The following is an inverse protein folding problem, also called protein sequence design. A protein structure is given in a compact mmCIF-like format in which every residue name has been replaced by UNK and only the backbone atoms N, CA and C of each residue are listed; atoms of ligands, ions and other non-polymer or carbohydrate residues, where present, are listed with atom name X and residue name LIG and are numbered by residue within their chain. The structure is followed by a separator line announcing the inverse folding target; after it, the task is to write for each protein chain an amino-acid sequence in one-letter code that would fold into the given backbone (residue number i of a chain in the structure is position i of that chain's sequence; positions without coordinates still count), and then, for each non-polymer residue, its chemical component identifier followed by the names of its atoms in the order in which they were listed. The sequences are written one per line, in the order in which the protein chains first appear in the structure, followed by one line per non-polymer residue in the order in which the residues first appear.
data_IF_935216102964
#
_entry.id   IF_935216102964
#
_cell.length_a   1.000
_cell.length_b   1.000
_cell.length_c   1.000
_cell.angle_alpha   90.00
_cell.angle_beta   90.00
_cell.angle_gamma   90.00
#
_symmetry.space_group_name_H-M   'P 1'
#
loop_
_entity.id
_entity.type
_entity.pdbx_description
1 polymer ?
#
# COMPACT_ATOMS: atom_id res chain seq x y z
N UNK A 1 -10.89 5.03 -26.18
CA UNK A 1 -11.22 6.73 -25.62
C UNK A 1 -10.36 6.48 -24.51
N UNK A 2 -10.43 5.76 -23.41
CA UNK A 2 -10.07 6.12 -21.90
C UNK A 2 -8.69 5.66 -22.36
N UNK A 3 -7.99 5.05 -23.16
CA UNK A 3 -6.22 5.24 -23.40
C UNK A 3 -5.68 6.22 -23.24
N UNK A 4 -6.43 7.59 -24.07
CA UNK A 4 -5.59 8.61 -24.35
C UNK A 4 -6.12 9.59 -23.08
N UNK A 5 -6.89 9.96 -22.42
CA UNK A 5 -7.72 10.12 -21.65
C UNK A 5 -6.92 10.60 -20.25
N UNK A 6 -5.87 9.37 -19.41
CA UNK A 6 -5.46 8.85 -18.59
C UNK A 6 -4.00 9.80 -18.48
N UNK A 7 -3.24 9.56 -19.85
CA UNK A 7 -1.66 10.25 -20.12
C UNK A 7 -2.27 11.90 -20.04
N UNK A 8 -3.42 12.00 -20.12
CA UNK A 8 -3.82 13.48 -20.54
C UNK A 8 -3.79 14.11 -18.75
N UNK A 9 -4.58 13.19 -18.33
CA UNK A 9 -5.10 13.35 -16.88
C UNK A 9 -4.18 13.54 -16.02
N UNK A 10 -3.13 12.61 -16.36
CA UNK A 10 -1.73 12.85 -15.35
C UNK A 10 -0.54 13.75 -16.09
N UNK A 11 -0.94 13.73 -17.49
CA UNK A 11 -0.20 15.38 -17.91
C UNK A 11 -0.94 16.50 -17.36
N UNK A 12 -1.95 16.67 -16.89
CA UNK A 12 -2.58 17.87 -16.71
C UNK A 12 -2.41 17.62 -15.41
N UNK A 13 -2.72 17.13 -14.37
CA UNK A 13 -2.11 16.48 -12.97
C UNK A 13 -0.80 17.16 -12.71
N UNK A 14 -0.08 16.60 -13.70
CA UNK A 14 1.72 17.92 -13.46
C UNK A 14 1.77 18.70 -14.19
N UNK A 15 1.25 19.39 -14.86
CA UNK A 15 1.29 20.57 -15.54
C UNK A 15 0.23 21.67 -14.36
N UNK A 16 -0.68 20.70 -13.78
CA UNK A 16 -1.08 21.94 -12.49
C UNK A 16 -0.97 22.00 -11.48
N UNK A 17 0.23 20.78 -11.07
CA UNK A 17 1.27 21.13 -9.91
C UNK A 17 2.15 21.41 -10.15
N UNK A 18 2.66 21.44 -11.35
CA UNK A 18 3.91 22.35 -12.18
C UNK A 18 3.63 24.08 -11.91
N UNK A 19 2.30 24.20 -12.27
CA UNK A 19 1.38 25.49 -12.06
C UNK A 19 1.33 25.99 -10.50
N UNK A 20 0.92 25.36 -10.04
CA UNK A 20 0.50 25.11 -8.62
C UNK A 20 2.18 25.56 -7.62
N UNK A 21 3.02 24.83 -7.83
CA UNK A 21 4.37 24.90 -7.73
C UNK A 21 4.91 26.24 -8.09
N UNK A 22 4.93 26.63 -9.44
CA UNK A 22 5.08 27.81 -9.73
C UNK A 22 4.60 29.11 -9.27
N UNK A 23 3.03 28.90 -9.39
CA UNK A 23 2.19 29.63 -9.15
C UNK A 23 2.25 29.97 -7.29
N UNK A 24 2.61 29.09 -6.51
CA UNK A 24 3.31 29.23 -5.64
C UNK A 24 4.61 29.76 -5.14
N UNK A 25 5.27 29.20 -5.87
CA UNK A 25 7.04 30.03 -6.12
C UNK A 25 6.88 31.45 -6.47
N UNK A 26 6.20 32.17 -8.01
CA UNK A 26 5.65 33.51 -8.16
C UNK A 26 5.14 34.24 -7.18
N UNK A 27 4.11 33.71 -6.22
CA UNK A 27 3.16 34.62 -5.45
C UNK A 27 3.95 34.52 -3.94
N UNK A 28 5.06 34.05 -3.47
CA UNK A 28 5.39 33.77 -1.95
C UNK A 28 4.60 32.78 -1.17
N UNK A 29 3.55 31.99 -1.65
CA UNK A 29 2.68 31.14 -1.29
C UNK A 29 2.94 29.59 -0.62
N UNK A 30 4.55 29.15 -1.35
CA UNK A 30 4.82 28.08 -0.77
C UNK A 30 4.57 27.55 0.46
N UNK A 31 4.69 28.57 1.74
CA UNK A 31 4.52 28.41 3.14
C UNK A 31 2.60 28.27 3.37
N UNK A 32 1.90 29.34 2.62
CA UNK A 32 0.78 28.88 3.06
C UNK A 32 -0.22 28.21 2.62
N UNK A 33 0.05 27.58 1.17
CA UNK A 33 -0.16 26.39 0.21
C UNK A 33 -0.20 25.44 1.67
N UNK A 34 1.48 25.19 2.04
CA UNK A 34 1.73 23.87 2.82
C UNK A 34 1.29 23.72 4.28
N UNK A 35 1.12 24.85 4.61
CA UNK A 35 0.11 25.50 5.94
C UNK A 35 -1.35 24.87 5.80
N UNK A 36 -2.07 25.62 4.85
CA UNK A 36 -2.86 24.89 4.35
C UNK A 36 -3.55 23.44 4.07
N UNK A 37 -2.53 23.04 3.90
CA UNK A 37 -2.56 21.39 3.48
C UNK A 37 -2.12 20.76 4.87
N UNK A 38 -1.23 21.02 5.57
CA UNK A 38 -1.15 20.86 6.61
C UNK A 38 -2.70 20.64 7.54
N UNK A 39 -3.11 21.51 7.79
CA UNK A 39 -4.21 22.24 7.84
C UNK A 39 -5.66 21.11 7.88
N UNK A 40 -5.63 21.32 6.51
CA UNK A 40 -6.98 20.20 5.92
C UNK A 40 -6.59 18.70 5.98
N UNK A 41 -5.48 18.36 5.92
CA UNK A 41 -5.15 17.06 5.85
C UNK A 41 -3.58 16.97 6.32
N UNK A 42 -4.64 16.85 8.37
CA UNK A 42 -3.08 16.93 9.15
C UNK A 42 -2.62 15.51 9.03
N UNK A 43 -1.46 14.87 9.44
CA UNK A 43 -1.05 13.90 9.42
C UNK A 43 -0.96 13.53 10.80
N UNK A 44 -1.96 13.13 11.75
CA UNK A 44 -1.63 13.01 13.23
C UNK A 44 -2.84 12.18 13.41
N UNK A 45 -2.39 11.35 14.53
CA UNK A 45 -3.08 9.98 14.13
C UNK A 45 -4.80 10.09 14.74
N UNK A 46 -4.98 10.89 15.52
CA UNK A 46 -6.60 10.97 15.67
C UNK A 46 -7.02 11.64 14.57
N UNK A 47 -6.67 11.88 13.76
CA UNK A 47 -7.37 13.37 12.03
C UNK A 47 -7.20 12.04 11.43
N UNK A 48 -6.23 11.07 11.06
CA UNK A 48 -5.96 9.89 9.98
C UNK A 48 -7.51 8.93 10.50
N UNK A 49 -7.24 7.96 11.81
CA UNK A 49 -7.99 7.32 11.75
C UNK A 49 -9.65 7.99 12.68
N UNK A 50 -9.74 8.90 12.43
CA UNK A 50 -11.20 9.96 12.51
C UNK A 50 -12.16 9.39 11.29
N UNK A 51 -10.55 9.93 10.42
CA UNK A 51 -11.12 10.53 9.16
C UNK A 51 -11.58 8.62 8.14
N UNK A 52 -10.84 7.57 8.91
CA UNK A 52 -11.11 5.95 8.17
C UNK A 52 -12.54 5.74 8.68
N UNK A 53 -12.56 6.12 10.40
CA UNK A 53 -13.96 5.79 11.03
C UNK A 53 -15.21 6.21 10.25
N UNK A 54 -15.09 7.51 9.55
CA UNK A 54 -16.29 8.29 9.12
C UNK A 54 -16.32 8.02 7.74
N UNK A 55 -15.13 7.55 6.97
CA UNK A 55 -15.52 6.86 5.17
C UNK A 55 -16.05 5.38 5.87
N UNK A 56 -15.92 4.36 6.53
CA UNK A 56 -16.70 3.08 6.83
C UNK A 56 -17.31 2.76 7.72
N UNK A 57 -17.30 4.29 8.65
CA UNK A 57 -18.54 3.78 9.72
C UNK A 57 -18.12 3.10 10.87
N UNK A 58 -17.16 2.12 10.39
CA UNK A 58 -15.92 0.86 11.56
C UNK A 58 -15.76 0.97 12.21
N UNK A 59 -15.25 1.02 13.07
CA UNK A 59 -14.62 1.80 14.80
C UNK A 59 -13.14 0.32 15.35
N UNK A 60 -13.58 -0.62 14.97
CA UNK A 60 -12.43 -1.57 15.46
C UNK A 60 -11.20 -1.76 14.36
N UNK A 61 -9.92 -1.30 14.92
CA UNK A 61 -9.07 -1.46 14.53
C UNK A 61 -8.34 -2.90 14.10
N UNK A 62 -8.31 -3.36 15.35
CA UNK A 62 -8.23 -4.94 15.80
C UNK A 62 -6.73 -4.43 17.42
N UNK A 63 -6.27 -5.40 16.75
CA UNK A 63 -5.03 -5.21 18.19
C UNK A 63 -3.90 -3.84 17.54
N UNK A 64 -3.72 -2.82 18.58
CA UNK A 64 -3.25 -1.89 18.53
C UNK A 64 -2.09 -1.55 18.35
N UNK A 65 -1.19 -2.56 18.31
CA UNK A 65 0.12 -3.08 18.47
C UNK A 65 0.76 -2.08 16.70
N UNK A 66 -0.27 -2.13 15.68
CA UNK A 66 0.07 -1.03 14.68
C UNK A 66 0.30 0.49 14.87
N UNK A 67 -0.57 1.17 16.20
CA UNK A 67 -0.69 1.99 16.43
C UNK A 67 1.22 2.78 16.95
N UNK A 68 1.71 2.11 16.95
CA UNK A 68 3.33 2.54 17.84
C UNK A 68 4.06 2.78 15.90
N UNK A 69 3.74 1.95 14.82
CA UNK A 69 4.20 2.11 13.82
C UNK A 69 3.51 3.39 13.15
N UNK A 70 2.11 3.46 12.80
CA UNK A 70 1.36 4.98 12.53
C UNK A 70 1.67 5.77 12.94
N UNK A 71 1.89 6.05 14.03
CA UNK A 71 2.55 7.67 14.97
C UNK A 71 4.02 7.66 14.43
N UNK A 72 4.94 7.12 14.53
CA UNK A 72 6.10 6.98 14.00
C UNK A 72 6.14 7.07 12.19
N UNK A 73 5.42 6.70 11.56
CA UNK A 73 5.33 6.46 10.20
C UNK A 73 4.78 7.96 10.05
N UNK A 74 3.72 8.56 10.66
CA UNK A 74 2.95 9.89 10.88
C UNK A 74 4.07 11.27 11.12
N UNK A 75 5.28 11.51 12.00
CA UNK A 75 6.41 11.63 12.48
C UNK A 75 6.75 11.97 11.77
N UNK A 76 7.43 11.26 10.71
CA UNK A 76 8.69 10.82 10.02
C UNK A 76 8.55 11.67 8.68
N UNK A 77 6.76 11.45 8.78
CA UNK A 77 6.26 12.34 7.32
C UNK A 77 6.39 13.56 7.70
N UNK A 78 6.23 13.86 8.63
CA UNK A 78 5.68 15.14 9.25
C UNK A 78 7.12 16.08 9.15
N UNK A 79 8.17 15.18 9.76
CA UNK A 79 9.47 16.21 10.28
C UNK A 79 10.68 15.68 9.07
N UNK A 80 10.65 14.72 8.64
CA UNK A 80 11.79 14.19 7.65
C UNK A 80 11.26 13.74 6.29
N UNK A 81 10.30 13.39 5.79
CA UNK A 81 10.00 13.07 4.75
C UNK A 81 10.46 14.96 3.40
N UNK A 82 10.09 15.49 4.26
CA UNK A 82 9.70 17.26 3.08
C UNK A 82 8.87 16.91 1.90
N UNK A 83 8.01 16.76 2.52
CA UNK A 83 6.51 16.22 1.50
C UNK A 83 5.98 17.44 0.55
N UNK A 84 6.35 17.54 -0.43
CA UNK A 84 5.46 18.13 -1.60
C UNK A 84 3.84 18.77 -0.76
N UNK A 85 3.38 19.57 -1.70
CA UNK A 85 2.24 19.49 -1.13
C UNK A 85 1.15 18.25 -2.01
N UNK A 86 1.70 18.10 -2.79
CA UNK A 86 0.97 17.04 -4.05
C UNK A 86 1.26 15.50 -3.77
N UNK A 87 2.68 15.64 -2.79
CA UNK A 87 2.94 14.22 -1.61
C UNK A 87 2.34 14.18 -0.60
N UNK A 88 1.87 15.37 -0.07
CA UNK A 88 1.24 15.44 0.90
C UNK A 88 -0.36 14.75 1.00
N UNK A 89 -0.79 15.20 -0.30
CA UNK A 89 -2.08 14.26 -0.85
C UNK A 89 -2.17 12.74 -1.70
N UNK A 90 -1.15 12.83 -1.92
CA UNK A 90 -0.75 11.40 -2.24
C UNK A 90 -0.84 10.51 -1.13
N UNK A 91 -0.12 10.73 0.27
CA UNK A 91 0.38 10.01 1.49
C UNK A 91 -0.61 10.26 2.05
N UNK A 92 -1.58 10.85 2.51
CA UNK A 92 -2.91 10.92 2.98
C UNK A 92 -3.63 10.42 2.56
N UNK A 93 -4.21 9.99 1.17
CA UNK A 93 -4.69 9.08 0.61
C UNK A 93 -4.47 7.63 0.52
N UNK A 94 -3.26 7.53 0.97
CA UNK A 94 -2.67 6.02 0.69
C UNK A 94 -2.68 5.25 2.43
N UNK A 95 -2.52 6.50 3.26
CA UNK A 95 -2.97 6.18 4.62
C UNK A 95 -4.09 5.52 4.79
N UNK A 96 -5.07 6.80 4.53
CA UNK A 96 -6.28 6.44 4.52
C UNK A 96 -7.15 5.12 3.73
N UNK A 97 -6.29 4.35 2.17
CA UNK A 97 -6.50 3.46 1.89
C UNK A 97 -6.88 2.62 2.72
N UNK A 98 -4.99 2.26 3.43
CA UNK A 98 -4.68 1.24 4.30
C UNK A 98 -5.55 0.91 5.40
N UNK A 99 -5.76 2.22 6.83
CA UNK A 99 -6.47 2.60 7.55
C UNK A 99 -8.15 1.46 7.57
N UNK A 100 -8.54 2.20 5.94
CA UNK A 100 -10.03 1.86 5.64
C UNK A 100 -10.05 0.45 5.41
N UNK A 101 -9.17 0.09 4.16
CA UNK A 101 -9.07 -1.70 4.75
C UNK A 101 -8.02 -2.77 5.83
N UNK A 102 -8.04 -2.09 6.69
CA UNK A 102 -7.64 -2.52 8.11
C UNK A 102 -8.72 -2.48 8.96
N UNK A 103 -9.45 -1.55 8.46
CA UNK A 103 -11.05 -1.79 9.16
C UNK A 103 -12.02 -2.53 8.87
N UNK A 104 -11.83 -2.75 7.40
CA UNK A 104 -12.77 -3.77 6.72
C UNK A 104 -12.77 -5.81 7.30
N UNK A 105 -10.82 -5.44 7.18
CA UNK A 105 -10.09 -6.77 7.42
C UNK A 105 -10.65 -7.30 8.45
N UNK A 106 -10.65 -6.19 9.74
CA UNK A 106 -11.20 -6.86 11.07
C UNK A 106 -12.91 -6.86 11.14
N UNK A 107 -13.52 -6.14 10.52
CA UNK A 107 -14.71 -6.22 10.60
C UNK A 107 -14.90 -7.89 9.90
N UNK A 108 -14.21 -8.35 8.80
CA UNK A 108 -14.34 -9.37 8.03
C UNK A 108 -13.94 -10.63 8.83
N UNK A 109 -12.72 -10.10 9.77
CA UNK A 109 -11.98 -11.45 10.65
C UNK A 109 -13.27 -11.94 12.43
N UNK A 110 -14.00 -11.04 12.71
CA UNK A 110 -15.11 -11.60 13.31
C UNK A 110 -15.71 -11.92 12.86
N UNK A 111 -17.01 -11.62 11.65
CA UNK A 111 -17.59 -11.91 11.13
C UNK A 111 -17.38 -13.58 10.50
N UNK A 112 -16.30 -13.97 10.41
CA UNK A 112 -15.80 -15.17 9.09
C UNK A 112 -14.70 -15.64 10.24
N UNK A 113 -14.79 -16.14 11.33
CA UNK A 113 -13.74 -16.56 11.81
C UNK A 113 -13.15 -17.86 11.53
N UNK A 114 -13.64 -18.75 10.76
CA UNK A 114 -13.36 -19.75 9.54
C UNK A 114 -12.30 -19.21 8.79
N UNK A 115 -12.21 -18.04 8.61
CA UNK A 115 -11.12 -17.82 7.94
C UNK A 115 -9.49 -18.13 8.69
N UNK A 116 -9.20 -18.31 9.79
CA UNK A 116 -8.46 -18.75 10.38
C UNK A 116 -8.10 -20.38 10.63
N UNK A 117 -8.99 -21.22 10.18
CA UNK A 117 -8.73 -22.67 9.83
C UNK A 117 -8.18 -22.87 8.52
N UNK A 118 -7.80 -21.98 7.62
CA UNK A 118 -7.58 -21.94 5.94
C UNK A 118 -5.70 -22.20 6.75
N UNK A 119 -5.26 -23.06 5.43
CA UNK A 119 -4.05 -23.28 5.81
C UNK A 119 -2.91 -23.02 5.03
N UNK A 120 -2.10 -22.22 5.52
CA UNK A 120 -0.62 -21.39 4.98
C UNK A 120 0.06 -23.21 4.60
N UNK A 121 0.22 -23.69 4.01
CA UNK A 121 1.08 -24.73 4.00
C UNK A 121 2.45 -24.65 3.20
N UNK A 122 4.08 -24.93 4.37
CA UNK A 122 5.24 -24.79 3.87
C UNK A 122 5.15 -23.92 2.84
N UNK A 123 4.90 -22.19 3.45
CA UNK A 123 5.61 -21.32 2.71
C UNK A 123 6.76 -20.95 2.23
N UNK A 124 6.93 -20.44 1.20
CA UNK A 124 8.54 -20.46 0.76
C UNK A 124 8.86 -18.65 0.75
N UNK A 125 9.89 -18.43 1.45
CA UNK A 125 10.24 -17.27 1.76
C UNK A 125 12.11 -17.14 0.62
N UNK A 126 11.66 -16.31 0.15
CA UNK A 126 12.80 -15.79 -0.62
C UNK A 126 13.37 -14.17 0.04
N UNK A 127 14.81 -14.42 0.68
CA UNK A 127 15.71 -13.39 1.88
C UNK A 127 16.76 -13.20 0.74
N UNK A 128 16.86 -11.73 0.77
CA UNK A 128 17.95 -11.19 0.39
C UNK A 128 17.89 -9.72 0.19
N UNK A 129 19.45 -9.39 -0.28
CA UNK A 129 19.41 -7.97 -0.32
C UNK A 129 19.15 -7.43 -1.02
N UNK A 130 18.62 -6.22 -1.29
CA UNK A 130 18.27 -5.41 -2.72
C UNK A 130 19.15 -5.69 -3.59
N UNK A 131 18.60 -5.54 -4.89
CA UNK A 131 19.35 -5.88 -5.92
C UNK A 131 20.48 -7.46 -6.51
N UNK A 132 19.95 -8.37 -5.70
CA UNK A 132 20.62 -9.79 -5.50
C UNK A 132 19.72 -10.90 -6.24
N UNK A 133 18.88 -9.93 -7.05
CA UNK A 133 18.28 -11.07 -7.63
C UNK A 133 16.64 -11.63 -7.24
N UNK A 134 16.40 -11.07 -6.37
CA UNK A 134 15.09 -11.71 -4.92
C UNK A 134 14.25 -11.91 -6.87
N UNK A 135 13.56 -10.56 -6.75
CA UNK A 135 12.50 -9.98 -8.03
C UNK A 135 12.47 -11.01 -8.70
N UNK A 136 13.93 -11.72 -9.52
CA UNK A 136 13.96 -12.51 -10.68
C UNK A 136 13.57 -13.55 -10.47
N UNK A 137 13.84 -14.31 -9.46
CA UNK A 137 13.82 -15.39 -8.51
C UNK A 137 12.02 -15.64 -8.49
N UNK A 138 12.11 -14.73 -7.53
CA UNK A 138 10.10 -15.07 -6.82
C UNK A 138 9.48 -14.81 -8.30
N UNK A 139 9.58 -13.91 -9.49
CA UNK A 139 9.02 -14.26 -10.78
C UNK A 139 8.82 -15.43 -11.58
N UNK A 140 10.17 -15.80 -11.41
CA UNK A 140 10.47 -17.24 -11.99
C UNK A 140 9.58 -18.27 -11.13
N UNK A 141 9.59 -18.55 -9.56
CA UNK A 141 8.93 -19.36 -9.18
C UNK A 141 7.12 -19.01 -9.03
N UNK A 142 6.93 -17.73 -9.56
CA UNK A 142 5.40 -17.67 -9.58
C UNK A 142 4.66 -18.02 -11.12
N UNK A 143 5.63 -18.37 -12.06
CA UNK A 143 5.33 -19.19 -13.41
C UNK A 143 4.67 -20.10 -12.76
N UNK A 144 5.03 -20.89 -11.97
CA UNK A 144 4.55 -22.34 -11.45
C UNK A 144 3.72 -22.33 -10.36
N UNK A 145 2.29 -22.14 -11.25
CA UNK A 145 0.87 -21.96 -10.98
C UNK A 145 0.27 -23.02 -10.20
N UNK A 146 0.99 -24.20 -10.37
CA UNK A 146 0.91 -25.70 -10.03
C UNK A 146 1.29 -25.79 -8.86
N UNK A 147 2.25 -25.22 -8.03
CA UNK A 147 2.92 -25.17 -6.95
C UNK A 147 2.73 -23.93 -5.93
N UNK A 148 2.84 -22.97 -6.52
CA UNK A 148 2.75 -21.84 -5.61
C UNK A 148 1.80 -20.89 -6.27
N UNK A 149 1.45 -20.34 -5.28
CA UNK A 149 0.05 -19.12 -5.24
C UNK A 149 1.22 -17.73 -4.41
N UNK A 150 1.67 -16.86 -5.72
CA UNK A 150 1.56 -15.61 -4.57
C UNK A 150 0.74 -14.52 -4.82
N UNK A 151 0.79 -13.64 -3.44
CA UNK A 151 -0.27 -12.61 -3.65
C UNK A 151 0.10 -11.73 -4.80
N UNK A 152 -0.78 -11.36 -5.57
CA UNK A 152 -0.98 -10.47 -6.45
C UNK A 152 -1.10 -9.02 -6.42
N UNK A 153 -0.42 -8.04 -7.58
CA UNK A 153 -0.68 -6.57 -7.09
C UNK A 153 -1.83 -6.24 -6.39
N UNK A 154 -2.98 -6.50 -7.48
CA UNK A 154 -4.14 -6.00 -7.14
C UNK A 154 -4.66 -6.70 -5.97
N UNK A 155 -4.44 -7.68 -5.84
CA UNK A 155 -5.18 -8.01 -4.34
C UNK A 155 -4.37 -7.36 -2.84
N UNK A 156 -2.85 -6.89 -3.23
CA UNK A 156 -2.53 -6.57 -2.03
C UNK A 156 -2.87 -5.07 -2.42
N UNK A 157 -2.71 -4.11 -3.28
CA UNK A 157 -3.59 -3.04 -3.42
C UNK A 157 -4.86 -2.61 -2.79
N UNK A 158 -5.87 -3.76 -2.83
CA UNK A 158 -6.87 -3.55 -3.47
C UNK A 158 -7.22 -4.82 -2.04
N UNK A 159 -7.27 -4.84 -0.95
CA UNK A 159 -7.42 -6.13 -0.21
C UNK A 159 -8.40 -6.81 0.36
N UNK A 160 -9.38 -5.53 0.39
CA UNK A 160 -10.73 -6.12 0.42
C UNK A 160 -11.82 -6.05 -0.95
N UNK A 161 -12.87 -6.28 -0.79
CA UNK A 161 -13.41 -7.62 -0.17
C UNK A 161 -12.06 -8.83 -0.76
N UNK A 162 -12.44 -10.01 -0.16
CA UNK A 162 -11.33 -10.88 -0.63
C UNK A 162 -12.08 -11.59 -2.08
N UNK A 163 -10.86 -11.76 -2.58
CA UNK A 163 -10.85 -12.36 -3.91
C UNK A 163 -11.46 -13.90 -4.23
N UNK A 164 -12.32 -13.43 -5.24
CA UNK A 164 -13.59 -14.96 -5.55
C UNK A 164 -13.01 -15.61 -6.44
N UNK A 165 -12.49 -16.72 -6.08
CA UNK A 165 -12.38 -17.85 -7.55
C UNK A 165 -13.26 -18.01 -8.79
N UNK A 166 -14.59 -17.74 -8.40
CA UNK A 166 -15.41 -17.71 -9.98
C UNK A 166 -15.16 -16.55 -11.01
N UNK A 167 -14.94 -15.39 -10.37
CA UNK A 167 -14.08 -14.36 -11.04
C UNK A 167 -12.97 -13.82 -10.86
N UNK A 168 -11.81 -14.70 -10.98
CA UNK A 168 -10.54 -13.98 -10.08
C UNK A 168 -9.83 -13.35 -11.15
N UNK A 169 -9.87 -13.50 -12.74
CA UNK A 169 -9.09 -13.69 -13.68
C UNK A 169 -10.00 -12.27 -14.59
N UNK A 170 -11.09 -11.89 -13.83
CA UNK A 170 -11.73 -11.10 -14.68
C UNK A 170 -12.43 -10.10 -13.24
N UNK A 171 -12.00 -9.94 -12.10
CA UNK A 171 -12.07 -9.24 -11.14
C UNK A 171 -11.74 -7.46 -11.60
N UNK A 172 -12.59 -6.68 -11.00
CA UNK A 172 -12.61 -5.18 -12.07
C UNK A 172 -11.40 -4.56 -11.08
N UNK A 173 -10.72 -4.89 -9.86
CA UNK A 173 -9.23 -4.13 -9.27
C UNK A 173 -8.48 -4.54 -10.33
N UNK A 174 -8.26 -5.33 -10.83
CA UNK A 174 -7.21 -5.78 -12.18
C UNK A 174 -7.18 -4.37 -12.52
N UNK A 175 -8.17 -4.34 -13.43
CA UNK A 175 -8.12 -3.13 -14.08
C UNK A 175 -7.97 -1.58 -13.56
N UNK A 176 -8.70 -1.57 -12.00
CA UNK A 176 -8.74 -0.18 -11.19
C UNK A 176 -6.78 -0.19 -11.10
N UNK A 177 -6.49 -1.33 -10.61
CA UNK A 177 -4.59 -1.36 -10.48
C UNK A 177 -3.53 -0.90 -11.69
N UNK A 178 -4.29 -1.21 -12.90
CA UNK A 178 -3.89 -1.12 -14.25
C UNK A 178 -3.90 0.27 -14.23
N UNK A 179 -4.95 1.22 -14.21
CA UNK A 179 -5.04 2.40 -14.34
C UNK A 179 -4.55 3.15 -13.23
N UNK A 180 -4.22 2.72 -11.65
CA UNK A 180 -3.25 3.17 -10.87
C UNK A 180 -1.97 3.32 -11.29
N UNK A 181 -1.18 2.08 -11.53
CA UNK A 181 0.21 2.03 -12.43
C UNK A 181 0.54 3.08 -13.62
N UNK A 182 -0.36 2.75 -14.79
CA UNK A 182 -0.22 3.98 -15.19
C UNK A 182 0.01 5.20 -14.91
N UNK A 183 -0.73 5.57 -14.31
CA UNK A 183 -0.75 6.88 -13.18
C UNK A 183 0.32 7.23 -12.41
N UNK A 184 1.02 6.39 -12.03
CA UNK A 184 2.87 6.26 -11.21
C UNK A 184 3.59 6.13 -12.49
N UNK A 185 3.53 5.87 -13.81
CA UNK A 185 4.56 5.28 -14.73
C UNK A 185 4.44 7.00 -15.52
N UNK A 186 3.24 7.62 -15.55
CA UNK A 186 3.05 9.05 -16.12
C UNK A 186 3.52 9.83 -15.17
N UNK A 187 3.65 9.82 -14.03
CA UNK A 187 4.37 10.61 -13.33
C UNK A 187 5.90 10.69 -12.69
N UNK A 188 6.57 9.14 -12.79
CA UNK A 188 7.28 8.50 -12.64
C UNK A 188 7.82 7.53 -14.04
N UNK A 189 8.67 7.93 -15.02
CA UNK A 189 8.66 7.30 -16.36
C UNK A 189 9.82 6.46 -15.90
N UNK A 190 10.85 6.80 -14.97
CA UNK A 190 11.91 5.94 -15.38
C UNK A 190 10.88 4.01 -13.78
N UNK A 191 9.98 4.57 -13.24
CA UNK A 191 9.64 3.60 -12.62
C UNK A 191 9.84 2.29 -13.03
N UNK A 192 9.02 1.80 -13.85
CA UNK A 192 9.08 0.67 -14.54
C UNK A 192 9.99 0.00 -15.30
N UNK A 193 11.31 0.81 -14.99
CA UNK A 193 12.26 0.37 -15.46
C UNK A 193 12.94 -0.10 -14.30
N UNK A 194 12.88 0.54 -12.91
CA UNK A 194 13.93 0.17 -11.81
C UNK A 194 12.84 -1.05 -11.53
N UNK A 195 11.80 -0.96 -11.46
CA UNK A 195 10.57 -1.90 -10.91
C UNK A 195 9.95 -2.41 -11.45
N UNK A 196 9.83 -3.12 -12.75
CA UNK A 196 8.77 -4.01 -13.29
C UNK A 196 7.38 -4.40 -12.50
N UNK A 197 6.50 -3.38 -12.68
CA UNK A 197 4.98 -4.43 -11.81
C UNK A 197 3.69 -3.98 -12.79
N UNK A 198 2.75 -5.40 -12.85
CA UNK A 198 1.57 -5.54 -13.17
C UNK A 198 0.88 -5.90 -12.98
N UNK A 199 -0.66 -5.59 -12.98
CA UNK A 199 -1.37 -5.66 -12.03
C UNK A 199 -1.75 -7.16 -11.45
N UNK A 200 -1.48 -8.20 -12.42
CA UNK A 200 -1.64 -9.69 -12.23
C UNK A 200 -0.32 -9.83 -11.77
N UNK A 201 0.54 -9.24 -11.78
CA UNK A 201 2.68 -9.43 -11.53
C UNK A 201 2.02 -9.95 -9.92
N UNK A 202 3.42 -11.15 -9.55
CA UNK A 202 3.36 -11.02 -7.82
C UNK A 202 3.83 -9.99 -7.16
N UNK A 203 3.72 -9.84 -5.98
CA UNK A 203 4.04 -8.94 -5.16
C UNK A 203 3.99 -9.46 -4.10
N UNK A 204 5.17 -8.62 -3.00
CA UNK A 204 6.25 -8.85 -2.48
C UNK A 204 5.34 -8.85 -0.85
N UNK A 205 5.72 -9.56 0.05
CA UNK A 205 4.82 -9.31 1.09
C UNK A 205 4.78 -8.31 2.18
N UNK A 206 5.97 -7.71 1.47
CA UNK A 206 6.22 -6.36 1.86
C UNK A 206 4.92 -5.19 2.22
N UNK A 207 4.14 -5.33 1.13
CA UNK A 207 3.24 -4.49 0.26
C UNK A 207 1.75 -4.78 1.54
N UNK A 208 1.63 -6.17 1.79
CA UNK A 208 0.63 -6.73 2.72
C UNK A 208 1.27 -6.27 4.50
N UNK A 209 2.49 -6.28 4.68
CA UNK A 209 3.10 -5.69 6.01
C UNK A 209 2.57 -4.23 6.29
N UNK A 210 2.37 -3.32 4.84
CA UNK A 210 1.91 -1.92 5.77
C UNK A 210 0.66 -1.73 5.85
N UNK A 211 -0.42 -2.55 6.07
CA UNK A 211 -1.56 -2.65 6.67
C UNK A 211 -1.52 -2.93 8.29
N UNK A 212 -0.42 -3.53 8.45
CA UNK A 212 -0.20 -3.20 10.24
C UNK A 212 1.35 -1.72 10.32
N UNK A 213 1.04 -0.98 9.47
CA UNK A 213 2.08 0.47 9.21
C UNK A 213 3.49 0.34 9.95
N UNK A 214 3.94 -1.43 9.85
CA UNK A 214 5.46 -1.78 9.88
C UNK A 214 6.11 -2.76 8.63
N UNK A 215 6.08 -1.73 7.98
CA UNK A 215 7.03 -2.01 6.76
C UNK A 215 8.17 -2.11 6.24
N UNK A 216 9.08 -2.24 5.98
CA UNK A 216 10.00 -1.64 5.27
C UNK A 216 10.48 -1.07 3.89
N UNK A 217 8.99 -1.00 3.37
CA UNK A 217 8.58 -0.10 1.95
C UNK A 217 8.97 0.70 2.23
N UNK A 218 7.94 1.49 3.74
CA UNK A 218 7.94 2.81 3.94
C UNK A 218 9.46 3.68 4.06
N UNK A 219 10.53 3.01 4.39
CA UNK A 219 11.81 3.90 4.44
C UNK A 219 12.39 3.63 3.52
N UNK A 220 12.65 2.71 2.81
CA UNK A 220 13.06 2.16 1.66
C UNK A 220 12.94 2.42 0.22
N UNK A 221 11.24 2.56 0.12
CA UNK A 221 10.76 2.75 -1.13
C UNK A 221 10.58 3.96 -1.68
N UNK A 222 9.48 4.40 -0.56
CA UNK A 222 8.54 5.33 -0.28
C UNK A 222 9.33 6.86 0.21
N UNK A 223 9.47 6.57 1.34
CA UNK A 223 9.79 7.56 2.08
C UNK A 223 11.61 7.87 2.78
N UNK A 224 11.90 8.99 2.86
CA UNK A 224 13.42 9.48 3.63
C UNK A 224 12.74 9.38 4.88
N UNK A 225 12.89 8.58 5.81
CA UNK A 225 12.14 8.63 7.21
C UNK A 225 13.61 7.78 8.04
N UNK A 226 14.12 8.64 8.57
CA UNK A 226 15.08 7.33 9.60
C UNK A 226 15.03 7.29 10.34
N UNK A 227 14.18 7.87 11.04
CA UNK A 227 13.61 7.88 12.43
C UNK A 227 12.88 6.49 12.37
N UNK A 228 11.99 6.43 11.36
CA UNK A 228 10.97 5.04 11.60
C UNK A 228 11.92 4.22 11.02
N UNK A 229 12.54 3.75 10.22
CA UNK A 229 13.81 3.25 9.82
C UNK A 229 14.60 2.86 11.26
N UNK A 230 14.99 3.36 12.15
CA UNK A 230 15.53 2.65 13.11
C UNK A 230 15.07 2.20 13.98
N UNK A 231 14.05 2.58 14.10
CA UNK A 231 12.68 1.84 14.79
C UNK A 231 12.70 0.42 14.25
N UNK A 232 12.46 0.55 13.26
CA UNK A 232 12.09 -0.79 12.33
C UNK A 232 12.50 -1.89 12.70
N UNK A 233 13.82 -1.14 12.38
CA UNK A 233 15.30 -2.55 12.72
C UNK A 233 15.29 -3.10 14.45
N UNK A 234 14.59 -2.26 15.07
CA UNK A 234 15.07 -2.75 16.07
C UNK A 234 13.99 -3.45 17.05
N UNK A 235 12.52 -3.40 16.29
CA UNK A 235 11.29 -3.82 16.93
C UNK A 235 10.85 -5.34 16.36
N UNK A 236 9.60 -5.86 17.20
CA UNK A 236 9.55 -7.24 17.34
C UNK A 236 8.28 -7.43 16.16
N UNK A 237 8.31 -8.01 14.88
CA UNK A 237 7.88 -7.98 13.88
C UNK A 237 6.89 -9.14 13.84
N UNK A 238 6.61 -10.04 15.24
CA UNK A 238 5.98 -11.02 15.63
C UNK A 238 4.22 -10.81 15.41
N UNK A 239 4.09 -9.39 15.76
CA UNK A 239 2.37 -8.89 15.38
C UNK A 239 2.00 -9.03 13.87
N UNK A 240 3.45 -8.39 13.49
CA UNK A 240 3.00 -8.20 12.17
C UNK A 240 3.28 -9.17 11.67
N UNK A 241 3.85 -10.43 11.39
CA UNK A 241 3.61 -11.80 10.54
C UNK A 241 2.80 -12.38 10.88
N UNK A 242 1.99 -12.36 12.58
CA UNK A 242 0.61 -12.81 12.47
C UNK A 242 -0.66 -12.40 11.78
N UNK A 243 -0.49 -10.70 11.57
CA UNK A 243 -1.20 -9.86 10.62
C UNK A 243 -1.18 -10.97 8.84
N UNK A 244 0.48 -10.67 8.60
CA UNK A 244 0.77 -11.51 7.45
C UNK A 244 0.14 -12.72 6.92
N UNK A 245 0.43 -13.66 8.28
CA UNK A 245 -0.52 -15.19 8.01
C UNK A 245 -2.07 -15.14 8.01
N UNK A 246 -2.50 -13.80 8.52
CA UNK A 246 -3.76 -13.83 8.54
C UNK A 246 -4.48 -13.11 7.07
N UNK A 247 -3.61 -12.29 6.63
CA UNK A 247 -4.15 -11.72 5.50
C UNK A 247 -4.04 -12.90 3.99
N UNK A 248 -2.97 -13.67 4.11
CA UNK A 248 -2.58 -14.83 2.98
C UNK A 248 -4.10 -15.72 3.53
N UNK A 249 -4.42 -16.11 4.56
CA UNK A 249 -5.86 -16.81 4.75
C UNK A 249 -6.82 -16.20 4.43
N UNK A 250 -7.03 -14.80 4.29
CA UNK A 250 -7.64 -14.20 4.16
C UNK A 250 -8.25 -14.00 2.65
N UNK A 251 -6.60 -14.16 1.50
CA UNK A 251 -6.80 -13.89 0.03
C UNK A 251 -6.99 -15.55 -0.07
N UNK A 252 -6.54 -16.75 0.23
CA UNK A 252 -7.07 -17.71 -0.14
C UNK A 252 -8.38 -18.23 0.13
N UNK A 253 -9.01 -17.80 1.60
CA UNK A 253 -10.69 -17.98 1.85
C UNK A 253 -11.44 -18.56 0.79
N UNK A 254 -11.61 -17.71 -0.27
CA UNK A 254 -12.32 -17.55 -0.89
C UNK A 254 -11.75 -17.60 -2.50
N UNK A 255 -10.22 -16.94 -2.82
CA UNK A 255 -9.36 -17.21 -3.89
C UNK A 255 -9.29 -18.27 -4.24
N UNK A 256 -8.12 -18.45 -5.34
CA UNK A 256 -7.50 -19.93 -5.52
C UNK A 256 -6.49 -20.33 -4.82
N UNK A 257 -6.37 -21.40 -4.75
CA UNK A 257 -5.34 -22.63 -3.68
C UNK A 257 -4.50 -22.81 -4.60
N UNK A 258 -2.88 -22.81 -3.58
CA UNK A 258 -2.28 -23.71 -4.27
C UNK A 258 -1.35 -24.59 -3.01
N UNK A 259 -0.46 -25.41 -3.40
CA UNK A 259 -0.07 -26.43 -2.22
C UNK A 259 0.82 -25.34 -1.54
N UNK A 260 1.69 -24.14 -1.95
CA UNK A 260 2.62 -23.16 -1.39
C UNK A 260 2.54 -21.91 -1.68
#
# INVERSE_FOLDING_TARGET
MRRYLLPLFARFVNFATRLVDALCGFLFLPPLATRLLQWLLPLEERAVLRAAYKATGLRDYGEGTFLTGLRLLLKGLEEEARLSAFGRILIWNDVQRLLRYRLHLEDTRRRHPEIEEEKIEAPVFILGLPRTGTTFLFNLLALDTSLFRSPLTWEVHHMHPPPDATCYDTDKRIGETEAFLEGVSALLPSFQALHPVTATGPQECMGLMMYDFTSFAFPTIHFNIPSYFRWYLSSDLSPTYRLLRWQLQYLQWRGPKAPR
#
